data_IF_257034024846
#
_entry.id   IF_257034024846
#
_cell.length_a   1.000
_cell.length_b   1.000
_cell.length_c   1.000
_cell.angle_alpha   90.00
_cell.angle_beta   90.00
_cell.angle_gamma   90.00
#
_symmetry.space_group_name_H-M   'P 1'
#
loop_
_entity.id
_entity.type
_entity.pdbx_description
1 polymer ?
#
# COMPACT_ATOMS: atom_id res chain seq x y z
N UNK A 1 40.87 -5.22 -7.75
CA UNK A 1 39.39 -5.90 -7.04
C UNK A 1 40.20 -7.14 -6.28
N UNK A 2 41.34 -7.87 -6.62
CA UNK A 2 41.70 -8.38 -5.94
C UNK A 2 41.83 -8.58 -4.55
N UNK A 3 42.42 -7.04 -4.47
CA UNK A 3 42.84 -7.02 -2.85
C UNK A 3 41.76 -7.11 -2.13
N UNK A 4 40.28 -6.56 -2.22
CA UNK A 4 39.30 -6.61 -1.73
C UNK A 4 38.31 -7.96 -1.82
N UNK A 5 38.81 -8.67 -2.74
CA UNK A 5 38.25 -10.07 -2.80
C UNK A 5 38.39 -11.41 -1.56
N UNK A 6 40.10 -10.85 -1.54
CA UNK A 6 40.70 -11.65 -0.65
C UNK A 6 40.78 -11.27 0.88
N UNK A 7 40.07 -9.62 0.90
CA UNK A 7 40.35 -9.78 2.32
C UNK A 7 38.61 -9.43 2.49
N UNK A 8 38.13 -10.20 3.49
CA UNK A 8 36.52 -10.28 3.83
C UNK A 8 36.43 -9.06 4.68
N UNK A 9 37.08 -8.79 5.62
CA UNK A 9 36.77 -7.42 6.52
C UNK A 9 36.55 -6.31 5.44
N UNK A 10 37.88 -6.06 4.79
CA UNK A 10 38.07 -4.64 3.87
C UNK A 10 36.87 -4.99 3.06
N UNK A 11 36.02 -5.97 2.28
CA UNK A 11 35.40 -5.95 1.45
C UNK A 11 33.78 -5.41 1.71
N UNK A 12 33.72 -6.54 3.29
CA UNK A 12 32.30 -5.80 4.28
C UNK A 12 32.53 -4.78 4.69
N UNK A 13 33.61 -4.22 4.84
CA UNK A 13 33.45 -2.33 5.13
C UNK A 13 33.33 -1.63 3.82
N UNK A 14 33.62 -2.02 2.79
CA UNK A 14 33.53 -1.46 1.69
C UNK A 14 32.12 -1.30 1.25
N UNK A 15 31.53 -2.36 1.20
CA UNK A 15 30.30 -2.78 1.02
C UNK A 15 28.98 -2.28 1.82
N UNK A 16 29.28 -2.10 2.82
CA UNK A 16 28.68 -1.55 4.41
C UNK A 16 28.92 0.03 3.93
N UNK A 17 30.12 0.93 3.63
CA UNK A 17 29.65 2.08 2.96
C UNK A 17 29.29 2.89 2.02
N UNK A 18 29.20 1.15 0.90
CA UNK A 18 28.57 2.00 -0.64
C UNK A 18 26.75 2.00 -0.15
N UNK A 19 26.95 0.90 0.26
CA UNK A 19 24.96 0.59 0.85
C UNK A 19 24.73 1.75 1.61
N UNK A 20 25.19 2.00 2.77
CA UNK A 20 25.60 2.98 3.63
C UNK A 20 25.08 4.56 2.86
N UNK A 21 25.88 5.19 1.73
CA UNK A 21 26.09 6.40 0.90
C UNK A 21 24.57 5.94 0.08
N UNK A 22 24.52 4.96 -0.82
CA UNK A 22 22.71 4.97 -1.12
C UNK A 22 21.75 4.82 -0.02
N UNK A 23 21.57 4.27 0.74
CA UNK A 23 20.63 4.10 1.43
C UNK A 23 20.23 5.63 2.00
N UNK A 24 21.49 6.02 2.79
CA UNK A 24 21.29 7.58 3.56
C UNK A 24 20.81 8.59 2.25
N UNK A 25 20.87 8.78 1.44
CA UNK A 25 20.84 9.52 0.04
C UNK A 25 19.22 9.46 -0.30
N UNK A 26 18.70 8.05 -0.38
CA UNK A 26 17.26 7.76 -0.54
C UNK A 26 16.31 8.37 0.72
N UNK A 27 17.17 7.57 1.94
CA UNK A 27 15.92 7.67 3.22
C UNK A 27 15.97 9.04 4.05
N UNK A 28 16.95 9.73 3.76
CA UNK A 28 17.04 11.10 4.68
C UNK A 28 16.34 12.14 4.21
N UNK A 29 16.03 12.69 2.85
CA UNK A 29 14.86 13.30 2.28
C UNK A 29 13.95 13.05 2.83
N UNK A 30 13.52 12.06 2.75
CA UNK A 30 12.11 11.62 3.36
C UNK A 30 11.58 12.35 4.73
N UNK A 31 12.76 12.55 5.18
CA UNK A 31 12.37 13.11 6.88
C UNK A 31 12.10 14.99 6.67
N UNK A 32 12.37 14.91 5.35
CA UNK A 32 12.28 16.73 5.22
C UNK A 32 10.93 16.88 4.27
N UNK A 33 10.33 15.54 3.67
CA UNK A 33 8.99 15.67 2.72
C UNK A 33 7.09 15.71 3.63
N UNK A 34 7.13 16.79 3.42
CA UNK A 34 5.83 16.82 4.58
C UNK A 34 4.41 15.97 3.64
N UNK A 35 4.82 15.92 2.52
CA UNK A 35 3.75 15.48 1.26
C UNK A 35 3.77 14.22 2.04
N UNK A 36 4.12 13.48 2.57
CA UNK A 36 4.00 11.92 2.47
C UNK A 36 3.62 11.76 4.20
N UNK A 37 3.90 12.77 4.95
CA UNK A 37 3.94 12.56 6.33
C UNK A 37 2.35 13.35 7.03
N UNK A 38 2.37 14.14 5.53
CA UNK A 38 0.72 15.02 5.79
C UNK A 38 -0.18 14.54 5.70
N UNK A 39 -1.39 14.25 6.48
CA UNK A 39 -2.65 13.74 5.81
C UNK A 39 -3.15 14.73 5.18
N UNK A 40 -3.94 14.24 4.30
CA UNK A 40 -4.98 14.85 3.55
C UNK A 40 -6.20 15.33 4.43
N UNK A 41 -6.82 16.80 3.87
CA UNK A 41 -7.91 17.45 4.23
C UNK A 41 -9.09 16.54 4.76
N UNK A 42 -9.34 16.54 6.25
CA UNK A 42 -10.37 15.27 6.71
C UNK A 42 -10.43 14.07 6.49
N UNK A 43 -8.92 13.70 7.05
CA UNK A 43 -8.45 12.24 6.90
C UNK A 43 -8.11 12.45 8.63
N UNK A 44 -9.03 11.24 8.91
CA UNK A 44 -8.60 11.09 10.21
C UNK A 44 -7.81 9.75 10.83
N UNK A 45 -7.28 9.41 12.20
CA UNK A 45 -6.77 8.36 12.54
C UNK A 45 -7.92 7.17 12.26
N UNK A 46 -7.48 5.89 12.09
CA UNK A 46 -8.49 4.80 12.27
C UNK A 46 -8.87 4.74 13.92
N UNK A 47 -10.45 4.42 13.62
CA UNK A 47 -11.30 3.92 15.57
C UNK A 47 -10.84 2.59 15.29
N UNK A 48 -11.03 1.73 16.41
CA UNK A 48 -10.89 0.95 17.35
C UNK A 48 -11.16 -0.37 16.10
N UNK A 49 -12.78 -0.33 15.40
CA UNK A 49 -13.23 -1.18 14.28
C UNK A 49 -12.89 -1.28 13.26
N UNK A 50 -12.27 -0.15 12.59
CA UNK A 50 -11.60 0.52 11.45
C UNK A 50 -10.42 -0.43 11.19
N UNK A 51 -9.03 -0.35 12.03
CA UNK A 51 -8.20 -0.83 12.70
C UNK A 51 -8.23 -2.28 12.54
N UNK A 52 -9.08 -2.59 13.38
CA UNK A 52 -9.13 -4.34 13.41
C UNK A 52 -10.03 -4.97 11.79
N UNK A 53 -10.43 -4.40 11.31
CA UNK A 53 -11.01 -4.52 9.67
C UNK A 53 -9.42 -4.70 8.67
N UNK A 54 -8.95 -3.16 9.21
CA UNK A 54 -7.31 -3.45 8.15
C UNK A 54 -6.60 -4.44 8.96
N UNK A 55 -6.92 -4.73 10.10
CA UNK A 55 -5.54 -6.36 10.19
C UNK A 55 -6.48 -7.93 9.74
N UNK A 56 -7.55 -7.70 9.78
CA UNK A 56 -8.19 -8.67 8.93
C UNK A 56 -8.12 -8.81 7.72
N UNK A 57 -8.20 -7.41 6.81
CA UNK A 57 -7.51 -7.57 5.51
C UNK A 57 -6.35 -7.26 5.13
N UNK A 58 -5.57 -7.60 5.95
CA UNK A 58 -3.80 -8.13 6.13
C UNK A 58 -3.91 -9.44 6.57
N UNK A 59 -4.30 -9.95 7.87
CA UNK A 59 -3.93 -11.11 7.89
C UNK A 59 -4.61 -12.22 6.92
N UNK A 60 -5.93 -12.02 6.02
CA UNK A 60 -6.92 -12.79 5.34
C UNK A 60 -6.03 -12.51 3.91
N UNK A 61 -5.13 -11.84 3.90
CA UNK A 61 -4.16 -11.44 2.70
C UNK A 61 -4.82 -10.78 1.34
N UNK A 62 -6.63 -10.26 1.52
CA UNK A 62 -6.74 -9.41 0.66
C UNK A 62 -5.98 -8.30 -0.05
N UNK A 63 -5.09 -8.13 0.81
CA UNK A 63 -4.02 -6.97 -0.07
C UNK A 63 -3.11 -7.44 -1.12
N UNK A 64 -3.05 -9.06 -0.87
CA UNK A 64 -2.35 -9.76 -2.32
C UNK A 64 -3.09 -9.81 -3.53
N UNK A 65 -4.68 -9.51 -3.57
CA UNK A 65 -5.44 -9.90 -4.82
C UNK A 65 -5.77 -7.87 -4.96
N UNK A 66 -6.19 -7.22 -4.10
CA UNK A 66 -6.84 -5.90 -3.66
C UNK A 66 -5.89 -4.82 -3.64
N UNK A 67 -5.27 -3.93 -4.32
CA UNK A 67 -4.41 -2.69 -3.69
C UNK A 67 -5.39 -1.96 -3.18
N UNK A 68 -5.34 -0.74 -2.25
CA UNK A 68 -5.53 0.61 -2.02
C UNK A 68 -4.54 1.78 -2.79
N UNK A 69 -4.62 2.01 -3.91
CA UNK A 69 -3.75 2.42 -4.45
C UNK A 69 -4.52 2.82 -6.32
N UNK A 70 -4.99 4.09 -6.17
CA UNK A 70 -5.30 4.30 -8.42
C UNK A 70 -4.31 4.53 -8.37
N UNK A 71 -3.93 4.39 -9.31
CA UNK A 71 -2.68 4.63 -9.99
C UNK A 71 -3.06 6.13 -10.98
N UNK A 72 -1.89 6.83 -11.20
CA UNK A 72 -2.49 8.38 -11.77
C UNK A 72 -2.77 7.81 -13.51
N UNK A 73 -3.19 6.90 -14.14
CA UNK A 73 -3.32 6.27 -14.99
C UNK A 73 -4.32 6.78 -15.51
N UNK A 74 -5.26 7.68 -16.77
CA UNK A 74 -6.26 7.93 -17.60
C UNK A 74 -7.23 6.58 -17.24
N UNK A 75 -7.29 5.38 -17.74
CA UNK A 75 -8.49 4.00 -17.15
C UNK A 75 -8.60 3.38 -15.84
N UNK A 76 -7.68 3.72 -14.65
CA UNK A 76 -7.46 4.41 -13.38
C UNK A 76 -8.63 4.96 -13.08
N UNK A 77 -8.32 6.28 -12.94
CA UNK A 77 -8.91 7.54 -13.35
C UNK A 77 -10.37 7.33 -13.54
N UNK A 78 -10.60 7.14 -14.41
CA UNK A 78 -11.67 6.97 -14.98
C UNK A 78 -12.70 6.10 -14.59
N UNK A 79 -12.13 4.54 -13.84
CA UNK A 79 -12.98 4.00 -13.60
C UNK A 79 -13.45 4.01 -12.05
N UNK A 80 -12.44 4.48 -11.16
CA UNK A 80 -12.31 4.43 -9.50
C UNK A 80 -12.18 6.10 -9.04
N UNK A 81 -12.23 6.83 -9.84
CA UNK A 81 -11.94 8.36 -9.21
C UNK A 81 -10.15 9.16 -9.13
N UNK A 82 -10.24 9.80 -8.49
CA UNK A 82 -8.98 10.55 -8.54
C UNK A 82 -7.65 9.48 -7.83
N UNK A 83 -6.52 9.49 -8.60
CA UNK A 83 -5.41 8.92 -7.99
C UNK A 83 -4.94 9.12 -6.81
N UNK A 84 -4.47 7.91 -5.95
CA UNK A 84 -4.46 8.03 -4.45
C UNK A 84 -3.12 8.80 -4.19
N UNK A 85 -3.41 9.32 -3.34
CA UNK A 85 -1.69 10.10 -3.04
C UNK A 85 -1.44 10.03 -1.71
N UNK A 86 0.10 10.33 -1.57
CA UNK A 86 0.48 9.78 0.05
C UNK A 86 0.23 9.91 1.20
N UNK A 87 -0.18 11.47 1.22
CA UNK A 87 -1.27 11.58 2.52
C UNK A 87 -2.52 10.92 2.81
N UNK A 88 -3.26 9.87 1.81
CA UNK A 88 -4.20 9.10 2.33
C UNK A 88 -3.79 7.94 2.98
N UNK A 89 -2.48 7.45 2.75
CA UNK A 89 -2.60 6.34 3.97
C UNK A 89 -0.98 6.59 5.17
N UNK A 90 -1.35 7.99 5.45
CA UNK A 90 -0.19 8.26 6.55
C UNK A 90 -0.59 7.35 7.76
N UNK A 91 -1.95 7.09 7.98
CA UNK A 91 -1.75 5.83 9.23
C UNK A 91 -1.80 4.71 8.98
N UNK A 92 -1.30 4.12 7.69
CA UNK A 92 -0.68 2.92 7.13
C UNK A 92 0.42 2.79 7.22
N UNK A 93 0.61 1.73 8.38
CA UNK A 93 2.30 1.13 7.84
C UNK A 93 2.65 -0.71 8.28
N UNK A 94 2.85 -1.05 7.10
CA UNK A 94 3.19 -0.53 5.93
C UNK A 94 1.99 -0.20 5.09
N UNK A 95 2.58 0.78 4.00
CA UNK A 95 1.33 1.23 3.01
C UNK A 95 0.25 0.24 2.27
N UNK A 96 -0.44 -0.02 2.05
CA UNK A 96 -1.84 -1.43 1.38
C UNK A 96 -1.70 -1.02 0.22
N UNK A 97 -0.35 -0.53 -0.71
CA UNK A 97 -0.42 -0.38 -2.14
C UNK A 97 0.40 -1.42 -2.61
N UNK A 98 -0.66 -1.52 -3.96
CA UNK A 98 0.28 -2.77 -4.74
C UNK A 98 -0.10 -1.98 -6.24
N UNK A 99 1.02 -2.73 -6.98
CA UNK A 99 1.17 -2.67 -8.43
C UNK A 99 0.67 -3.64 -9.22
N UNK A 100 -0.16 -4.83 -8.63
CA UNK A 100 -1.03 -5.68 -9.92
C UNK A 100 -2.01 -6.03 -8.54
N UNK A 101 -2.75 -5.92 -9.14
CA UNK A 101 -4.15 -6.84 -8.82
C UNK A 101 -5.00 -7.45 -9.94
N UNK A 102 -5.43 -9.01 -8.78
CA UNK A 102 -6.90 -10.00 -9.83
C UNK A 102 -8.05 -9.18 -9.32
N UNK A 103 -8.38 -8.63 -8.47
CA UNK A 103 -9.65 -8.04 -8.68
C UNK A 103 -9.26 -6.45 -8.23
N UNK A 104 -10.75 -5.67 -8.08
CA UNK A 104 -10.72 -4.22 -7.92
C UNK A 104 -9.86 -3.18 -7.12
N UNK A 105 -9.43 -1.82 -7.50
CA UNK A 105 -9.17 -1.48 -6.18
C UNK A 105 -9.97 -1.35 -5.33
N UNK A 106 -9.53 -1.10 -4.27
CA UNK A 106 -10.38 -0.80 -3.14
C UNK A 106 -10.10 0.78 -2.36
N UNK A 107 -9.52 1.78 -3.21
CA UNK A 107 -9.18 3.00 -2.32
C UNK A 107 -10.31 3.67 -2.60
N UNK A 108 -11.63 3.67 -3.66
CA UNK A 108 -12.60 4.52 -3.01
C UNK A 108 -13.79 3.22 -3.40
N UNK A 109 -13.89 2.43 -2.73
CA UNK A 109 -14.86 1.75 -2.78
C UNK A 109 -15.90 2.44 -2.02
N UNK A 110 -15.83 2.89 -0.76
CA UNK A 110 -16.43 3.49 -0.04
C UNK A 110 -17.94 4.24 -0.02
N UNK A 111 -18.67 3.84 -0.24
CA UNK A 111 -20.32 4.41 -0.23
C UNK A 111 -20.44 4.28 -1.57
N UNK A 112 -20.09 2.98 -2.33
CA UNK A 112 -19.57 2.70 -4.05
C UNK A 112 -21.12 1.70 -4.30
N UNK A 113 -21.25 0.94 -2.90
CA UNK A 113 -22.09 0.19 -2.35
C UNK A 113 -22.62 -0.20 -1.11
N UNK A 114 -24.01 -0.24 -0.99
CA UNK A 114 -24.76 -0.05 0.41
C UNK A 114 -24.21 -1.42 1.50
N UNK A 115 -23.83 -1.25 2.66
CA UNK A 115 -23.10 -2.00 3.81
C UNK A 115 -24.19 -3.47 3.87
N UNK A 116 -25.00 -3.36 3.24
CA UNK A 116 -25.57 -4.64 3.16
C UNK A 116 -24.82 -5.63 1.83
N UNK A 117 -24.67 -5.44 0.58
CA UNK A 117 -23.88 -5.86 -0.38
C UNK A 117 -22.39 -5.83 -0.23
N UNK A 118 -21.67 -5.12 0.97
CA UNK A 118 -20.27 -5.80 1.16
C UNK A 118 -20.34 -6.93 2.06
N UNK A 119 -21.44 -7.13 3.14
CA UNK A 119 -21.66 -8.21 4.07
C UNK A 119 -21.94 -9.15 3.01
N UNK A 120 -22.98 -9.42 2.08
CA UNK A 120 -23.07 -10.42 1.36
C UNK A 120 -21.84 -10.95 0.83
N UNK A 121 -21.46 -10.03 -0.13
CA UNK A 121 -20.30 -10.25 -1.01
C UNK A 121 -19.07 -11.08 -0.04
N UNK A 122 -18.48 -10.30 1.64
CA UNK A 122 -17.72 -11.38 2.00
C UNK A 122 -18.34 -12.20 2.49
N UNK A 123 -19.10 -12.87 2.84
CA UNK A 123 -19.76 -13.73 3.27
C UNK A 123 -19.77 -15.02 2.06
N UNK A 124 -20.39 -14.52 0.64
CA UNK A 124 -19.82 -15.39 -0.24
C UNK A 124 -20.06 -14.59 -1.82
N UNK A 125 -18.64 -13.93 -1.73
CA UNK A 125 -18.65 -13.31 -3.52
C UNK A 125 -19.28 -13.33 -4.23
N UNK A 126 -19.74 -14.56 -4.75
CA UNK A 126 -20.57 -14.96 -5.73
C UNK A 126 -22.19 -15.04 -5.87
N UNK A 127 -22.75 -14.92 -4.50
CA UNK A 127 -24.14 -13.89 -4.16
C UNK A 127 -24.58 -12.94 -5.22
N UNK A 128 -23.48 -12.26 -5.00
CA UNK A 128 -23.64 -10.70 -5.70
C UNK A 128 -22.63 -10.64 -6.63
N UNK A 129 -21.47 -11.12 -6.89
CA UNK A 129 -21.00 -11.11 -8.35
C UNK A 129 -20.55 -12.56 -9.04
N UNK A 130 -21.46 -13.26 -9.62
CA UNK A 130 -21.46 -14.86 -9.98
C UNK A 130 -20.22 -15.32 -10.35
N UNK A 131 -19.08 -14.54 -10.99
CA UNK A 131 -18.11 -14.65 -11.57
C UNK A 131 -16.82 -14.77 -10.86
N UNK A 132 -17.06 -13.99 -9.85
CA UNK A 132 -16.08 -14.01 -8.29
C UNK A 132 -15.17 -15.13 -8.41
N UNK A 133 -14.10 -14.63 -8.36
CA UNK A 133 -12.84 -16.05 -8.05
C UNK A 133 -12.12 -15.59 -6.79
N UNK A 134 -12.93 -14.53 -6.11
CA UNK A 134 -12.29 -14.58 -4.69
C UNK A 134 -13.06 -15.64 -3.93
#
# INVERSE_FOLDING_TARGET
HEILEKNVGLLALCMAVAVSIGGLTQIVPLFFQDVTNTPVEGMKPYTALQLEGRDIYIREGCVGCHSQMVRPFRAETERYGHYSVAGESVWDHPFLWGSKRTGPDLARVGGRYSDDWHRAHLYNPRNVVPESKM
#
